data_IF_213575740390
#
_entry.id   IF_213575740390
#
_cell.length_a   1.000
_cell.length_b   1.000
_cell.length_c   1.000
_cell.angle_alpha   90.00
_cell.angle_beta   90.00
_cell.angle_gamma   90.00
#
_symmetry.space_group_name_H-M   'P 1'
#
loop_
_entity.id
_entity.type
_entity.pdbx_description
1 polymer ?
#
# COMPACT_ATOMS: atom_id res chain seq x y z
N UNK A 1 -4.70 -19.83 7.98
CA UNK A 1 -3.79 -19.41 8.57
C UNK A 1 -3.06 -18.22 8.91
N UNK A 2 -3.66 -17.24 9.14
CA UNK A 2 -3.10 -15.64 9.28
C UNK A 2 -1.83 -15.19 10.10
N UNK A 3 -0.63 -14.60 8.10
CA UNK A 3 0.70 -14.67 8.58
C UNK A 3 0.69 -13.16 9.98
N UNK A 4 1.81 -13.27 10.41
CA UNK A 4 2.18 -12.08 11.15
C UNK A 4 1.63 -11.88 12.58
N UNK A 5 0.51 -12.42 12.91
CA UNK A 5 -0.66 -12.00 13.74
C UNK A 5 -1.80 -11.23 13.03
N UNK A 6 -1.83 -11.52 11.53
CA UNK A 6 -3.07 -10.79 10.76
C UNK A 6 -4.24 -11.00 10.91
N UNK A 7 -4.81 -11.62 11.67
CA UNK A 7 -6.25 -12.21 12.56
C UNK A 7 -6.51 -10.68 13.54
N UNK A 8 -5.73 -10.25 14.15
CA UNK A 8 -6.22 -9.42 15.14
C UNK A 8 -5.53 -7.92 14.64
N UNK A 9 -4.25 -7.44 14.09
CA UNK A 9 -4.07 -6.32 13.31
C UNK A 9 -3.88 -6.41 12.07
N UNK A 10 -2.95 -5.20 12.02
CA UNK A 10 -2.08 -5.23 10.31
C UNK A 10 -0.70 -5.31 10.66
N UNK A 11 0.09 -5.57 10.22
CA UNK A 11 1.07 -5.82 9.98
C UNK A 11 2.14 -5.24 8.92
N UNK A 12 3.17 -4.62 9.19
CA UNK A 12 3.80 -3.80 7.87
C UNK A 12 5.24 -4.21 7.87
N UNK A 13 5.77 -4.33 6.54
CA UNK A 13 7.43 -4.22 6.75
C UNK A 13 8.05 -3.73 5.45
N UNK A 14 9.08 -3.29 5.24
CA UNK A 14 10.04 -2.73 4.00
C UNK A 14 10.13 -4.28 3.58
N UNK A 15 9.41 -3.98 2.17
CA UNK A 15 9.76 -5.35 0.76
C UNK A 15 11.27 -4.67 -0.10
N UNK A 16 11.60 -3.12 -0.05
CA UNK A 16 12.51 -2.67 -0.85
C UNK A 16 13.84 -4.15 -1.00
N UNK A 17 14.12 -3.87 -1.98
CA UNK A 17 15.16 -5.28 -2.74
C UNK A 17 16.33 -4.74 -2.39
N UNK A 18 17.28 -5.40 -1.50
CA UNK A 18 18.30 -5.00 -1.04
C UNK A 18 19.38 -5.12 -2.13
N UNK A 19 19.34 -5.75 -3.65
CA UNK A 19 20.09 -5.94 -4.93
C UNK A 19 20.28 -4.48 -5.11
N UNK A 20 18.91 -3.19 -5.12
CA UNK A 20 19.09 -2.21 -5.59
C UNK A 20 19.43 -0.97 -5.10
N UNK A 21 20.00 -1.46 -3.77
CA UNK A 21 20.30 -0.43 -2.96
C UNK A 21 20.18 -0.01 -1.95
N UNK A 22 19.98 0.86 -0.65
CA UNK A 22 19.96 1.06 0.52
C UNK A 22 18.64 1.98 -0.20
N UNK A 23 17.13 1.80 0.46
CA UNK A 23 16.59 2.60 0.01
C UNK A 23 16.21 4.03 0.25
N UNK A 24 16.00 5.51 -0.84
CA UNK A 24 16.19 6.61 0.08
C UNK A 24 14.98 6.86 1.04
N UNK A 25 13.84 6.43 0.89
CA UNK A 25 13.03 6.45 1.96
C UNK A 25 13.34 5.19 3.15
N UNK A 26 13.30 5.67 4.19
CA UNK A 26 13.26 4.74 5.31
C UNK A 26 11.95 4.84 6.45
N UNK A 27 11.22 3.52 6.48
CA UNK A 27 10.00 4.08 7.27
C UNK A 27 10.20 3.37 8.56
N UNK A 28 9.97 4.22 9.53
CA UNK A 28 9.81 3.66 10.95
C UNK A 28 8.52 3.33 11.46
N UNK A 29 7.41 3.91 11.33
CA UNK A 29 6.13 3.48 11.40
C UNK A 29 5.21 3.71 10.38
N UNK A 30 3.71 3.10 10.32
CA UNK A 30 2.67 2.93 9.32
C UNK A 30 1.47 2.96 10.19
N UNK A 31 0.49 3.37 9.76
CA UNK A 31 -0.79 3.73 9.86
C UNK A 31 -1.56 3.26 8.68
N UNK A 32 -2.91 2.24 8.89
CA UNK A 32 -3.93 2.04 7.87
C UNK A 32 -5.30 3.07 9.04
N UNK A 33 -5.84 3.62 8.02
CA UNK A 33 -7.52 4.55 8.21
C UNK A 33 -7.93 4.46 7.34
N UNK A 34 -9.36 4.44 7.74
CA UNK A 34 -10.42 4.50 6.42
C UNK A 34 -10.59 5.98 6.48
N UNK A 35 -11.44 6.49 5.41
CA UNK A 35 -11.76 8.28 4.81
C UNK A 35 -11.44 8.84 5.77
N UNK A 36 -12.15 8.69 7.10
CA UNK A 36 -12.13 9.87 8.15
C UNK A 36 -10.70 10.16 8.91
N UNK A 37 -10.13 9.29 8.75
CA UNK A 37 -8.21 9.38 8.93
C UNK A 37 -8.48 8.35 10.28
N UNK A 38 -9.28 7.77 10.93
CA UNK A 38 -9.69 6.91 11.96
C UNK A 38 -9.33 4.98 11.98
N UNK A 39 -8.48 4.88 12.55
CA UNK A 39 -7.86 3.30 12.87
C UNK A 39 -9.12 2.81 12.71
N UNK A 40 -9.02 1.48 11.92
CA UNK A 40 -10.07 0.35 11.65
C UNK A 40 -9.30 -0.80 10.76
N UNK A 41 -10.25 -1.92 11.82
CA UNK A 41 -9.43 -2.94 11.84
C UNK A 41 -10.58 -3.94 11.75
N UNK A 42 -11.21 -5.00 10.65
CA UNK A 42 -10.30 -4.75 9.10
C UNK A 42 -10.82 -4.33 8.93
N UNK A 43 -10.31 -3.42 7.46
CA UNK A 43 -10.34 -2.19 6.91
C UNK A 43 -11.75 -3.01 5.90
N UNK A 44 -12.55 -2.00 5.79
CA UNK A 44 -13.73 -2.13 4.74
C UNK A 44 -13.52 -1.07 3.80
N UNK A 45 -13.69 -1.86 3.17
CA UNK A 45 -13.32 -1.20 1.34
C UNK A 45 -14.45 -1.27 0.51
N UNK A 46 -15.54 -0.51 0.46
CA UNK A 46 -16.71 -0.59 -0.12
C UNK A 46 -17.05 0.48 -1.25
N UNK A 47 -17.79 0.60 -2.52
CA UNK A 47 -18.00 1.23 -3.43
C UNK A 47 -18.51 2.54 -2.95
N UNK A 48 -19.44 2.70 -1.76
CA UNK A 48 -19.12 3.54 -0.49
C UNK A 48 -18.74 4.67 0.27
N UNK A 49 -17.26 4.14 0.43
CA UNK A 49 -16.18 4.12 1.09
C UNK A 49 -14.59 3.30 0.18
N UNK A 50 -14.33 4.12 -0.87
CA UNK A 50 -13.28 3.86 -1.54
C UNK A 50 -12.05 4.16 -1.48
N UNK A 51 -11.94 4.72 -0.68
CA UNK A 51 -10.99 5.67 -0.10
C UNK A 51 -10.07 4.66 1.44
N UNK A 52 -9.03 4.79 1.07
CA UNK A 52 -8.07 4.21 1.50
C UNK A 52 -6.61 5.21 2.42
N UNK A 53 -6.93 6.11 3.45
CA UNK A 53 -5.31 6.39 3.74
C UNK A 53 -4.55 5.86 4.33
N UNK A 54 -3.32 6.18 4.00
CA UNK A 54 -1.85 5.54 4.61
C UNK A 54 -1.13 6.73 5.05
N UNK A 55 -0.75 6.39 6.82
CA UNK A 55 0.16 6.94 7.40
C UNK A 55 1.91 6.49 7.44
N UNK A 56 2.63 7.26 6.72
CA UNK A 56 4.33 6.37 7.32
C UNK A 56 4.97 7.87 7.60
N UNK A 57 5.26 7.02 8.95
CA UNK A 57 6.67 7.94 9.71
C UNK A 57 7.77 7.47 8.86
N UNK A 58 8.25 8.35 8.08
CA UNK A 58 9.91 8.05 7.43
C UNK A 58 10.92 9.18 7.02
N UNK A 59 12.24 8.80 7.12
CA UNK A 59 13.06 10.00 7.00
C UNK A 59 13.44 9.35 5.69
N UNK A 60 13.76 11.11 4.77
CA UNK A 60 14.33 10.85 3.58
C UNK A 60 15.53 11.42 3.37
N UNK A 61 16.58 10.60 3.08
CA UNK A 61 18.05 10.65 2.83
C UNK A 61 18.30 11.39 1.50
N UNK A 62 17.34 11.95 0.71
CA UNK A 62 17.86 12.57 -0.60
C UNK A 62 18.79 14.02 -0.19
N UNK A 63 19.10 14.21 -1.19
CA UNK A 63 19.78 15.45 -1.32
C UNK A 63 18.60 16.92 -1.98
N UNK A 64 17.67 16.53 -1.99
CA UNK A 64 16.30 17.29 -3.10
C UNK A 64 15.45 16.69 -2.91
N UNK A 65 14.10 17.69 -2.57
CA UNK A 65 12.97 17.33 -2.37
C UNK A 65 12.21 16.84 -4.05
N UNK A 66 11.21 15.80 -3.64
CA UNK A 66 10.50 15.17 -4.46
C UNK A 66 9.51 15.87 -4.74
N UNK A 67 8.92 16.49 -5.34
CA UNK A 67 7.71 17.21 -6.28
C UNK A 67 6.32 16.39 -7.06
N UNK A 68 7.25 14.73 -7.40
CA UNK A 68 6.32 14.24 -8.35
C UNK A 68 6.90 12.93 -7.89
N UNK A 69 6.33 11.73 -7.97
CA UNK A 69 6.24 10.26 -7.81
C UNK A 69 4.87 9.53 -7.47
N UNK A 70 5.34 8.26 -7.85
CA UNK A 70 4.40 7.61 -8.00
C UNK A 70 4.32 6.55 -7.40
N UNK A 71 3.13 6.18 -7.08
CA UNK A 71 2.58 4.86 -6.46
C UNK A 71 2.22 3.50 -7.19
N UNK A 72 2.87 2.90 -7.03
CA UNK A 72 2.22 1.32 -7.44
C UNK A 72 1.70 0.49 -6.77
N UNK A 73 0.77 0.07 -6.39
CA UNK A 73 -0.06 -1.13 -5.55
C UNK A 73 -0.48 -2.17 -6.26
N UNK A 74 0.33 -2.80 -5.82
CA UNK A 74 0.42 -4.84 -6.19
C UNK A 74 -1.04 -5.21 -4.64
N UNK A 75 -1.70 -5.97 -5.00
CA UNK A 75 -2.78 -6.81 -4.29
C UNK A 75 -2.34 -8.06 -4.29
N UNK A 76 -1.92 -8.69 -3.13
CA UNK A 76 -2.14 -10.11 -3.29
C UNK A 76 -3.45 -10.82 -2.16
N UNK A 77 -4.04 -11.90 -2.89
CA UNK A 77 -4.90 -12.47 -1.44
C UNK A 77 -3.33 -14.12 -1.54
N UNK A 78 -3.74 -14.36 0.09
CA UNK A 78 -3.07 -15.17 0.62
C UNK A 78 -3.94 -16.78 0.09
N UNK A 79 -2.86 -17.54 -0.33
CA UNK A 79 -3.09 -18.92 -0.54
C UNK A 79 -2.77 -19.98 0.25
N UNK A 80 -3.73 -20.68 0.56
CA UNK A 80 -3.61 -21.91 1.73
C UNK A 80 -4.00 -23.45 0.89
N UNK A 81 -3.17 -23.81 0.57
CA UNK A 81 -3.39 -25.34 -0.19
C UNK A 81 -2.43 -26.51 0.13
N UNK A 82 -2.98 -27.67 -0.08
CA UNK A 82 -1.67 -28.56 -0.18
C UNK A 82 -0.13 -28.52 -0.76
N UNK A 83 -0.45 -27.75 -1.65
CA UNK A 83 0.59 -27.39 -1.92
C UNK A 83 1.92 -26.47 -1.07
N UNK A 84 0.92 -25.98 0.31
CA UNK A 84 1.87 -24.98 0.81
C UNK A 84 0.90 -23.24 0.56
N UNK A 85 1.54 -22.95 1.29
CA UNK A 85 1.26 -21.39 1.64
C UNK A 85 1.77 -20.32 1.12
N UNK A 86 1.23 -19.03 0.09
CA UNK A 86 1.46 -18.28 -1.17
C UNK A 86 0.74 -17.45 -0.75
N UNK A 87 1.47 -16.03 -1.40
CA UNK A 87 0.51 -15.13 -2.17
C UNK A 87 0.42 -15.05 -3.74
N UNK A 88 -0.94 -14.39 -3.92
CA UNK A 88 -1.07 -14.83 -5.48
C UNK A 88 -1.41 -13.31 -5.69
N UNK A 89 -0.87 -12.23 -6.71
CA UNK A 89 -1.40 -11.54 -7.24
C UNK A 89 -2.95 -11.18 -7.77
N UNK A 90 -3.35 -10.56 -7.52
CA UNK A 90 -4.91 -9.92 -7.96
C UNK A 90 -4.47 -9.05 -8.66
N UNK A 91 -4.89 -9.32 -10.18
CA UNK A 91 -4.54 -8.08 -11.71
C UNK A 91 -5.59 -7.44 -11.29
N UNK A 92 -4.74 -5.83 -10.81
CA UNK A 92 -5.66 -4.70 -10.30
C UNK A 92 -5.66 -4.38 -12.19
N UNK A 93 -5.44 -4.85 -13.22
CA UNK A 93 -5.61 -4.17 -14.43
C UNK A 93 -5.41 -2.81 -14.28
N UNK A 94 -4.35 -2.12 -14.31
CA UNK A 94 -4.09 -0.49 -13.51
C UNK A 94 -4.68 0.14 -13.23
N UNK A 95 -6.01 -0.32 -12.35
CA UNK A 95 -6.60 -0.26 -11.27
C UNK A 95 -6.16 1.07 -10.15
N UNK A 96 -5.10 0.43 -9.95
CA UNK A 96 -4.05 0.52 -8.56
C UNK A 96 -2.43 1.75 -9.01
N UNK A 97 -2.56 1.78 -10.17
CA UNK A 97 -1.03 1.57 -10.88
C UNK A 97 -1.16 2.99 -10.96
N UNK A 98 -0.08 3.95 -11.00
CA UNK A 98 0.20 4.97 -11.92
C UNK A 98 -0.50 6.34 -10.88
N UNK A 99 -0.66 6.30 -9.46
CA UNK A 99 -1.02 7.21 -8.62
C UNK A 99 0.20 8.24 -8.75
N UNK A 100 0.16 9.46 -9.23
CA UNK A 100 0.94 10.28 -8.99
C UNK A 100 0.26 10.76 -7.59
N UNK A 101 1.22 10.40 -6.21
CA UNK A 101 1.39 10.78 -4.65
C UNK A 101 1.36 12.24 -4.39
N UNK A 102 1.54 13.26 -4.86
CA UNK A 102 2.27 15.02 -5.09
C UNK A 102 1.24 15.01 -5.56
N UNK A 103 0.42 14.81 -6.84
CA UNK A 103 -0.69 15.48 -7.39
C UNK A 103 -2.12 15.64 -6.25
N UNK A 104 -2.28 16.65 -5.99
CA UNK A 104 -2.93 17.47 -4.89
C UNK A 104 -2.79 16.91 -3.56
N UNK A 105 -2.05 16.74 -3.50
CA UNK A 105 -1.48 15.88 -1.97
C UNK A 105 -0.67 17.15 -1.15
N UNK A 106 -1.28 17.38 -0.08
CA UNK A 106 -0.70 18.75 0.67
C UNK A 106 0.63 17.88 1.68
N UNK A 107 0.99 16.91 1.39
CA UNK A 107 1.90 15.97 2.17
C UNK A 107 3.35 16.48 1.01
N UNK A 108 2.92 16.81 -0.36
CA UNK A 108 4.09 16.97 -0.79
C UNK A 108 4.45 18.64 -0.83
N UNK A 109 6.22 18.97 -1.33
CA UNK A 109 6.97 17.49 -1.47
C UNK A 109 7.44 17.17 -0.52
N UNK A 110 8.15 15.82 -0.81
CA UNK A 110 8.80 15.13 0.17
C UNK A 110 10.29 15.77 0.43
N UNK A 111 10.06 16.55 1.56
CA UNK A 111 11.69 17.15 2.04
C UNK A 111 12.76 16.10 2.54
N UNK A 112 14.06 16.15 2.42
CA UNK A 112 15.47 15.90 3.32
C UNK A 112 14.84 16.05 4.82
N UNK A 113 14.96 14.48 5.56
CA UNK A 113 14.24 14.44 6.93
C UNK A 113 13.60 13.97 7.20
N UNK A 114 13.06 13.70 8.57
CA UNK A 114 12.13 12.87 8.99
C UNK A 114 10.50 13.43 9.03
N UNK A 115 9.77 13.07 8.25
CA UNK A 115 8.14 13.51 8.22
C UNK A 115 7.15 12.30 8.21
N UNK A 116 6.21 12.82 8.36
CA UNK A 116 4.88 11.81 8.02
C UNK A 116 4.22 12.25 6.17
N UNK A 117 4.09 10.78 5.98
CA UNK A 117 3.49 11.21 4.54
C UNK A 117 2.55 10.47 4.96
N UNK A 118 1.10 10.87 4.07
CA UNK A 118 -0.15 10.53 3.55
C UNK A 118 -0.27 10.52 2.45
N UNK A 119 -0.67 9.34 2.08
CA UNK A 119 -1.04 8.47 0.74
C UNK A 119 -2.36 8.43 0.97
N UNK A 120 -3.38 8.80 -0.32
CA UNK A 120 -4.61 8.62 -0.26
C UNK A 120 -4.97 7.88 -1.52
N UNK A 121 -5.54 6.51 -0.98
CA UNK A 121 -5.86 5.53 -2.19
C UNK A 121 -7.37 5.53 -2.96
N UNK A 122 -7.52 5.74 -3.75
CA UNK A 122 -9.29 5.58 -4.33
C UNK A 122 -9.05 4.79 -5.77
N UNK A 123 -9.54 3.82 -5.16
CA UNK A 123 -9.31 2.51 -5.92
C UNK A 123 -10.87 2.87 -6.57
N UNK A 124 -10.83 2.79 -8.23
CA UNK A 124 -12.46 2.74 -8.88
C UNK A 124 -13.62 2.12 -8.55
N UNK A 125 -14.36 2.42 -7.99
CA UNK A 125 -15.88 1.82 -7.76
C UNK A 125 -15.78 0.57 -8.31
N UNK A 126 -15.83 0.32 -9.72
CA UNK A 126 -16.10 -1.29 -10.61
C UNK A 126 -14.61 -1.92 -10.20
N UNK A 127 -14.15 -1.55 -9.58
CA UNK A 127 -12.41 -2.65 -9.36
C UNK A 127 -12.99 -2.89 -7.73
N UNK A 128 -13.71 -2.39 -7.08
CA UNK A 128 -14.28 -2.42 -5.82
C UNK A 128 -15.27 -3.32 -6.10
N UNK A 129 -16.04 -3.61 -7.26
CA UNK A 129 -17.43 -4.01 -7.16
C UNK A 129 -16.86 -5.53 -7.76
N UNK A 130 -15.76 -5.72 -8.53
CA UNK A 130 -15.48 -6.80 -9.08
C UNK A 130 -14.75 -7.64 -8.10
N UNK A 131 -14.12 -7.07 -6.83
CA UNK A 131 -12.65 -7.58 -6.05
C UNK A 131 -14.01 -8.41 -5.09
N UNK A 132 -15.15 -7.77 -4.90
CA UNK A 132 -16.47 -8.03 -3.83
C UNK A 132 -17.18 -9.35 -4.60
N UNK A 133 -17.06 -9.45 -5.76
CA UNK A 133 -17.66 -10.78 -6.37
C UNK A 133 -16.73 -11.98 -6.63
N UNK A 134 -15.34 -10.97 -6.71
CA UNK A 134 -14.48 -12.76 -6.77
C UNK A 134 -13.92 -13.12 -5.46
N UNK A 135 -14.09 -12.12 -4.24
CA UNK A 135 -13.70 -12.33 -3.04
C UNK A 135 -14.62 -12.82 -2.02
N UNK A 136 -15.28 -13.24 -2.29
CA UNK A 136 -16.50 -13.78 -1.49
C UNK A 136 -16.60 -14.30 -0.77
N UNK A 137 -16.15 -15.38 -0.77
CA UNK A 137 -16.28 -16.90 0.15
C UNK A 137 -15.04 -16.91 1.27
N UNK A 138 -14.17 -16.14 1.61
CA UNK A 138 -13.17 -16.57 2.48
C UNK A 138 -12.36 -15.73 3.38
N UNK A 139 -12.50 -14.46 3.05
CA UNK A 139 -11.92 -13.07 3.79
C UNK A 139 -10.28 -13.87 3.64
N UNK A 140 -9.68 -14.19 3.18
CA UNK A 140 -8.53 -14.93 3.66
C UNK A 140 -7.74 -13.15 3.97
N UNK A 141 -6.25 -13.02 4.49
CA UNK A 141 -5.78 -11.97 5.13
C UNK A 141 -5.20 -11.37 3.18
N UNK A 142 -4.99 -10.42 2.96
CA UNK A 142 -4.21 -9.57 2.14
C UNK A 142 -3.10 -9.05 2.08
N UNK A 143 -2.30 -8.91 1.34
CA UNK A 143 -0.94 -8.25 1.29
C UNK A 143 -1.36 -7.03 0.17
N UNK A 144 -1.37 -5.35 0.58
CA UNK A 144 -1.10 -4.65 -0.10
C UNK A 144 0.43 -4.14 -0.12
N UNK A 145 1.10 -4.19 -1.53
CA UNK A 145 2.50 -3.89 -1.74
C UNK A 145 2.48 -2.57 -2.65
N UNK A 146 2.61 -1.23 -1.50
CA UNK A 146 3.09 -0.17 -2.01
C UNK A 146 4.32 -0.07 -2.24
N UNK A 147 4.48 0.42 -3.39
CA UNK A 147 6.15 0.53 -3.88
C UNK A 147 5.88 2.51 -4.61
N UNK A 148 6.82 3.03 -4.19
CA UNK A 148 7.21 4.66 -4.56
C UNK A 148 8.31 4.58 -5.32
N UNK A 149 7.68 4.95 -6.78
CA UNK A 149 9.09 5.36 -8.00
C UNK A 149 9.27 6.41 -8.54
N UNK A 150 9.93 6.90 -8.47
CA UNK A 150 10.58 8.19 -8.95
C UNK A 150 10.17 8.55 -10.57
N UNK A 151 9.06 9.29 -10.79
CA UNK A 151 8.59 10.07 -12.17
C UNK A 151 9.84 9.99 -12.80
N UNK A 152 10.72 10.23 -12.51
CA UNK A 152 11.46 10.63 -13.49
C UNK A 152 12.49 9.85 -13.92
N UNK A 153 12.61 8.76 -13.54
CA UNK A 153 13.42 7.34 -13.37
C UNK A 153 12.45 6.05 -13.38
N UNK A 154 12.02 5.64 -13.61
CA UNK A 154 11.01 4.56 -13.07
C UNK A 154 11.46 3.39 -12.96
N UNK A 155 12.92 3.20 -13.04
CA UNK A 155 13.53 2.23 -12.16
C UNK A 155 13.79 1.94 -11.22
N UNK A 156 14.03 3.39 -10.69
CA UNK A 156 14.67 4.18 -9.19
C UNK A 156 13.32 4.02 -8.10
N UNK A 157 13.01 2.45 -7.81
CA UNK A 157 12.32 3.03 -6.20
C UNK A 157 12.74 3.73 -5.25
N UNK A 158 12.00 4.63 -4.61
CA UNK A 158 12.35 4.85 -3.58
C UNK A 158 11.93 4.51 -2.47
N UNK A 159 10.93 3.47 -2.27
CA UNK A 159 9.89 2.65 -1.13
C UNK A 159 9.75 1.96 -1.46
N UNK A 160 9.47 0.84 -0.64
CA UNK A 160 8.62 -0.61 -0.78
C UNK A 160 8.29 -0.65 0.21
N UNK A 161 7.19 -0.61 0.41
CA UNK A 161 6.06 -1.30 2.01
C UNK A 161 4.81 -2.19 1.58
N UNK A 162 4.98 -3.60 2.34
CA UNK A 162 3.92 -4.36 2.21
C UNK A 162 3.38 -4.47 3.49
N UNK A 163 1.21 -3.97 3.56
CA UNK A 163 0.34 -3.82 4.16
C UNK A 163 -0.05 -5.12 4.68
N UNK A 164 0.38 -6.17 5.43
CA UNK A 164 -0.90 -7.67 5.42
C UNK A 164 -2.23 -6.76 6.12
N UNK A 165 -2.93 -6.83 5.59
CA UNK A 165 -4.30 -6.83 6.37
C UNK A 165 -5.10 -7.55 6.11
N UNK A 166 -6.49 -7.38 6.97
CA UNK A 166 -7.71 -8.31 6.36
C UNK A 166 -8.34 -7.08 5.32
N UNK A 167 -9.34 -7.39 4.72
CA UNK A 167 -9.98 -6.32 4.01
C UNK A 167 -11.63 -7.20 3.63
N UNK A 168 -12.21 -5.91 3.94
CA UNK A 168 -13.73 -6.35 3.95
C UNK A 168 -14.34 -5.45 2.72
N UNK A 169 -14.91 -6.13 1.77
CA UNK A 169 -15.14 -5.57 0.32
C UNK A 169 -16.57 -5.64 0.34
#
# INVERSE_FOLDING_TARGET
MYPNGTFNAPYAFTCSDPENGPPIFVVHDTALANRSGHYEYPLELSDITPMLRIFMDLTSYATQSFESMRAEVALLRRKVGWLGCGWINIPTFGALDLIDICEDNDGCPIFPGRQVLELQLEPAHVFLAMLRLMLRDHKPPYELRLRLVNNRNNNEELLCVAFQTRIIF
#
